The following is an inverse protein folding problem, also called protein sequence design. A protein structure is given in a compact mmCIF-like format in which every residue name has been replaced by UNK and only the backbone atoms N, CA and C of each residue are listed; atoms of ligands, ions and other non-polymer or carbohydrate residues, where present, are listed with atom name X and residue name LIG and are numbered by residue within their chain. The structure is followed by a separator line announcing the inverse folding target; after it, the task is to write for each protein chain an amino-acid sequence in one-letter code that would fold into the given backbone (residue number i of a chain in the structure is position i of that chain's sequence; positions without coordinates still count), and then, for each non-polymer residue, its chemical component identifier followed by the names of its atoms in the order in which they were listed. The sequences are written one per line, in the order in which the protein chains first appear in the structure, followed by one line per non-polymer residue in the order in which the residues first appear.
data_IF_054927047853
#
_entry.id   IF_054927047853
#
_cell.length_a   1.000
_cell.length_b   1.000
_cell.length_c   1.000
_cell.angle_alpha   90.00
_cell.angle_beta   90.00
_cell.angle_gamma   90.00
#
_symmetry.space_group_name_H-M   'P 1'
#
loop_
_entity.id
_entity.type
_entity.pdbx_description
1 polymer ?
#
# COMPACT_ATOMS: atom_id res chain seq x y z
N UNK A 1 7.67 -39.04 8.29
CA UNK A 1 7.88 -38.80 9.55
C UNK A 1 6.80 -38.42 10.42
N UNK A 2 6.85 -38.69 11.92
CA UNK A 2 5.83 -38.60 13.00
C UNK A 2 6.03 -36.17 13.15
N UNK A 3 5.67 -35.53 13.30
CA UNK A 3 5.88 -34.18 13.71
C UNK A 3 5.27 -34.52 15.36
N UNK A 4 6.38 -33.80 16.23
CA UNK A 4 6.08 -33.31 18.03
C UNK A 4 5.55 -31.83 17.93
N UNK A 5 4.37 -31.40 18.29
CA UNK A 5 3.91 -30.14 18.71
C UNK A 5 3.30 -30.48 19.95
N UNK A 6 3.46 -29.22 20.74
CA UNK A 6 2.63 -28.93 21.72
C UNK A 6 1.18 -27.48 21.72
N UNK A 7 0.35 -28.25 22.73
CA UNK A 7 -0.07 -26.89 22.38
C UNK A 7 -0.63 -25.48 23.32
N UNK A 8 -0.69 -24.36 22.43
CA UNK A 8 -0.49 -23.62 23.54
C UNK A 8 -0.81 -22.95 24.75
N UNK A 9 -2.45 -23.86 25.05
CA UNK A 9 -2.96 -23.39 26.19
C UNK A 9 -3.14 -24.46 27.17
N UNK A 10 -3.09 -25.81 27.06
CA UNK A 10 -3.09 -26.70 27.92
C UNK A 10 -1.94 -27.62 28.12
N UNK A 11 -0.48 -26.81 27.24
CA UNK A 11 0.38 -27.54 27.21
C UNK A 11 0.85 -29.18 26.73
N UNK A 12 -0.51 -29.64 26.52
CA UNK A 12 -0.32 -30.80 26.15
C UNK A 12 0.38 -31.91 24.71
N UNK A 13 0.87 -32.77 24.94
CA UNK A 13 2.07 -33.28 23.50
C UNK A 13 0.99 -33.58 22.50
N UNK A 14 1.24 -33.75 20.99
CA UNK A 14 0.46 -34.16 20.05
C UNK A 14 1.66 -34.71 19.37
N UNK A 15 1.60 -35.82 19.04
CA UNK A 15 1.85 -36.91 17.71
C UNK A 15 0.93 -36.33 16.31
N UNK A 16 1.56 -35.53 15.58
CA UNK A 16 1.05 -35.86 13.95
C UNK A 16 1.34 -36.42 12.90
N UNK A 17 1.12 -36.83 12.07
CA UNK A 17 1.22 -37.02 10.48
C UNK A 17 2.04 -35.98 9.71
N UNK A 18 3.07 -35.81 9.24
CA UNK A 18 3.52 -34.74 8.52
C UNK A 18 2.30 -34.29 7.53
N UNK A 19 1.35 -35.20 6.58
CA UNK A 19 0.42 -34.30 5.90
C UNK A 19 -0.42 -33.22 6.41
N UNK A 20 -0.24 -33.09 8.11
CA UNK A 20 -0.67 -32.07 8.88
C UNK A 20 0.10 -30.64 9.30
N UNK A 21 1.45 -30.80 8.90
CA UNK A 21 2.83 -29.79 8.67
C UNK A 21 2.19 -28.80 7.76
N UNK A 22 2.32 -27.22 8.36
CA UNK A 22 1.52 -26.13 8.73
C UNK A 22 -0.02 -25.85 8.36
N UNK A 23 -0.91 -27.06 8.82
CA UNK A 23 -2.03 -26.70 8.75
C UNK A 23 -2.73 -26.77 10.22
N UNK A 24 -4.02 -26.39 10.44
CA UNK A 24 -4.45 -26.30 11.96
C UNK A 24 -5.09 -27.10 11.56
N UNK A 25 -5.12 -27.85 13.43
CA UNK A 25 -6.03 -28.70 14.39
C UNK A 25 -6.58 -28.29 15.20
N UNK A 26 -7.67 -28.62 15.98
CA UNK A 26 -8.57 -28.31 16.82
C UNK A 26 -7.79 -29.18 18.41
N UNK A 27 -7.14 -28.86 19.39
CA UNK A 27 -6.81 -29.80 20.46
C UNK A 27 -7.96 -30.18 21.05
N UNK A 28 -7.58 -31.85 21.12
CA UNK A 28 -8.78 -32.61 22.10
C UNK A 28 -8.86 -32.42 23.65
N UNK A 29 -8.18 -31.77 24.23
CA UNK A 29 -8.25 -31.44 25.62
C UNK A 29 -9.43 -29.96 25.21
N UNK A 30 -8.81 -28.91 25.17
CA UNK A 30 -9.44 -27.27 25.06
C UNK A 30 -9.98 -26.89 24.18
N UNK A 31 -10.09 -27.72 22.85
CA UNK A 31 -10.47 -27.44 21.37
C UNK A 31 -9.80 -25.66 20.98
N UNK A 32 -8.97 -25.32 21.67
CA UNK A 32 -8.33 -24.50 20.68
C UNK A 32 -7.49 -24.57 20.02
N UNK A 33 -7.65 -24.16 18.60
CA UNK A 33 -6.54 -24.23 17.58
C UNK A 33 -5.05 -24.29 17.60
N UNK A 34 -4.13 -25.37 17.37
CA UNK A 34 -2.87 -25.50 17.16
C UNK A 34 -2.42 -25.55 15.98
N UNK A 35 -1.42 -24.94 15.45
CA UNK A 35 -1.02 -24.80 14.77
C UNK A 35 0.48 -25.82 14.54
N UNK A 36 0.64 -27.10 13.24
CA UNK A 36 1.44 -27.58 13.09
C UNK A 36 3.00 -26.75 12.46
N UNK A 37 3.92 -26.62 13.26
CA UNK A 37 4.94 -26.00 12.28
C UNK A 37 5.40 -26.57 10.82
N UNK A 38 5.68 -26.21 10.05
CA UNK A 38 6.16 -26.66 8.84
C UNK A 38 7.69 -26.96 8.70
N UNK A 39 8.33 -27.93 8.80
CA UNK A 39 9.78 -28.28 8.74
C UNK A 39 10.47 -27.42 7.61
N UNK A 40 11.41 -26.23 8.06
CA UNK A 40 11.83 -25.61 7.04
C UNK A 40 12.24 -26.26 6.03
N UNK A 41 11.58 -26.31 4.68
CA UNK A 41 12.23 -27.12 3.33
C UNK A 41 13.77 -26.43 3.26
N UNK A 42 14.85 -26.78 3.49
CA UNK A 42 16.13 -26.53 2.81
C UNK A 42 16.09 -25.85 1.69
N UNK A 43 16.03 -24.88 1.53
CA UNK A 43 16.17 -24.10 0.00
C UNK A 43 17.19 -25.24 -0.58
N UNK A 44 16.55 -25.33 -1.59
CA UNK A 44 17.00 -26.30 -2.33
C UNK A 44 18.14 -25.03 -3.05
N UNK A 45 19.32 -24.90 -2.90
CA UNK A 45 19.86 -23.91 -3.93
C UNK A 45 19.79 -24.28 -5.32
N UNK A 46 19.26 -23.53 -5.98
CA UNK A 46 19.32 -23.47 -7.33
C UNK A 46 20.30 -23.63 -7.87
N UNK A 47 20.71 -24.28 -8.69
CA UNK A 47 22.29 -23.75 -8.93
C UNK A 47 22.37 -22.77 -9.42
N UNK A 48 23.25 -21.63 -9.48
CA UNK A 48 23.57 -20.38 -9.57
C UNK A 48 23.82 -20.50 -11.20
N UNK A 49 22.76 -20.43 -12.27
CA UNK A 49 23.60 -20.59 -13.60
C UNK A 49 24.30 -19.57 -13.89
N UNK A 50 25.94 -19.44 -13.78
CA UNK A 50 26.97 -18.93 -14.02
C UNK A 50 26.51 -18.43 -15.44
N UNK A 51 25.59 -17.59 -15.42
CA UNK A 51 25.50 -16.51 -17.01
C UNK A 51 26.84 -15.48 -17.03
N UNK A 52 27.75 -15.88 -16.24
CA UNK A 52 29.02 -15.04 -16.95
C UNK A 52 30.25 -15.81 -18.02
N UNK A 53 29.95 -15.65 -19.34
CA UNK A 53 30.78 -15.71 -20.01
C UNK A 53 30.37 -16.02 -21.45
N UNK A 54 29.64 -15.43 -22.11
CA UNK A 54 29.39 -15.61 -23.51
C UNK A 54 29.38 -14.11 -24.44
N UNK A 55 29.56 -12.79 -23.64
CA UNK A 55 29.72 -11.77 -24.16
C UNK A 55 31.11 -11.26 -24.74
N UNK A 56 32.02 -11.49 -24.71
CA UNK A 56 32.90 -11.11 -25.05
C UNK A 56 33.04 -10.99 -26.95
N UNK A 57 33.47 -9.93 -27.03
CA UNK A 57 34.08 -9.08 -28.01
C UNK A 57 33.22 -9.41 -29.44
N UNK A 58 32.28 -8.35 -29.61
CA UNK A 58 32.10 -8.51 -30.78
C UNK A 58 32.72 -6.71 -31.33
N UNK A 59 33.66 -6.40 -31.95
CA UNK A 59 34.15 -5.15 -32.15
C UNK A 59 32.66 -4.61 -32.96
N UNK A 60 33.34 -3.05 -32.55
CA UNK A 60 31.49 -2.03 -33.15
C UNK A 60 31.81 -0.22 -33.03
N UNK A 61 33.60 -0.36 -33.38
CA UNK A 61 34.82 0.53 -33.48
C UNK A 61 34.17 1.01 -35.39
N UNK A 62 32.94 1.13 -35.69
CA UNK A 62 33.19 1.39 -37.37
C UNK A 62 31.34 1.87 -37.76
N UNK A 63 30.99 2.77 -37.04
CA UNK A 63 29.71 3.28 -37.48
C UNK A 63 29.86 4.88 -37.47
N UNK A 64 31.13 4.98 -38.72
CA UNK A 64 30.75 6.58 -38.53
C UNK A 64 29.74 7.24 -39.13
N UNK A 65 29.06 8.29 -38.61
CA UNK A 65 28.46 9.43 -39.68
C UNK A 65 28.07 8.91 -41.30
N UNK A 66 27.03 8.11 -41.57
CA UNK A 66 26.17 8.80 -42.67
C UNK A 66 24.79 8.23 -42.87
N UNK A 67 24.15 9.31 -41.74
CA UNK A 67 22.86 9.12 -41.81
C UNK A 67 21.89 10.25 -42.22
N UNK A 68 22.79 11.33 -43.20
CA UNK A 68 21.88 12.49 -43.70
C UNK A 68 20.91 11.78 -44.80
N UNK A 69 19.49 12.28 -44.36
CA UNK A 69 19.06 12.75 -45.86
C UNK A 69 18.47 12.19 -47.13
N UNK A 70 18.08 10.50 -46.99
CA UNK A 70 17.08 10.29 -47.69
C UNK A 70 15.97 9.28 -47.39
N UNK A 71 15.19 9.62 -46.68
CA UNK A 71 13.41 8.90 -46.60
C UNK A 71 12.87 9.92 -46.87
N UNK A 72 12.46 10.69 -48.19
CA UNK A 72 11.70 10.87 -48.59
C UNK A 72 10.79 10.06 -49.65
N UNK A 73 9.62 9.39 -49.96
CA UNK A 73 8.63 9.20 -50.45
C UNK A 73 8.71 7.84 -51.13
N UNK A 74 8.54 6.81 -50.62
CA UNK A 74 7.29 5.51 -51.77
C UNK A 74 7.18 4.85 -50.56
N UNK A 75 6.23 4.78 -49.87
CA UNK A 75 5.47 3.61 -49.50
C UNK A 75 4.05 3.60 -50.06
N UNK A 76 3.87 3.50 -50.74
CA UNK A 76 2.46 3.52 -51.78
C UNK A 76 1.22 2.93 -50.71
N UNK A 77 -0.12 3.29 -52.09
CA UNK A 77 -1.04 2.60 -51.61
C UNK A 77 -1.22 1.11 -52.00
N UNK A 78 -1.14 0.26 -50.58
CA UNK A 78 -1.69 -1.32 -50.88
C UNK A 78 -2.61 -1.14 -50.33
N UNK A 79 -4.12 -0.76 -51.28
CA UNK A 79 -5.48 -1.36 -50.54
C UNK A 79 -5.69 -2.80 -50.45
N UNK A 80 -5.14 -3.19 -48.83
CA UNK A 80 -5.58 -4.47 -48.32
C UNK A 80 -6.81 -4.20 -48.20
N UNK A 81 -8.39 -4.41 -48.84
CA UNK A 81 -9.50 -4.72 -48.09
C UNK A 81 -9.34 -6.10 -47.23
N UNK A 82 -9.03 -6.05 -46.14
CA UNK A 82 -8.95 -7.49 -45.48
C UNK A 82 -10.32 -7.29 -44.46
N UNK A 83 -11.54 -7.74 -45.29
CA UNK A 83 -12.72 -7.49 -44.56
C UNK A 83 -12.51 -7.64 -42.68
N UNK A 84 -13.09 -6.96 -41.75
CA UNK A 84 -12.98 -6.96 -40.25
C UNK A 84 -13.83 -8.05 -40.13
N UNK A 85 -12.75 -8.95 -39.58
CA UNK A 85 -13.22 -10.48 -38.75
C UNK A 85 -14.23 -9.67 -37.45
N UNK A 86 -15.21 -10.47 -37.74
CA UNK A 86 -16.36 -10.02 -36.76
C UNK A 86 -16.14 -10.04 -35.48
N UNK A 87 -15.56 -9.46 -34.44
CA UNK A 87 -15.34 -9.35 -33.24
C UNK A 87 -16.79 -10.15 -32.59
N UNK A 88 -16.28 -11.15 -31.86
CA UNK A 88 -17.10 -12.32 -31.00
C UNK A 88 -17.81 -11.22 -30.04
N UNK A 89 -19.21 -10.66 -30.41
CA UNK A 89 -20.51 -10.29 -29.28
C UNK A 89 -20.25 -10.79 -28.20
N UNK A 90 -19.46 -10.34 -27.44
CA UNK A 90 -19.67 -10.21 -25.75
C UNK A 90 -20.91 -9.97 -25.10
N UNK A 91 -21.64 -11.34 -25.12
CA UNK A 91 -23.09 -11.40 -24.52
C UNK A 91 -23.22 -10.65 -23.49
N UNK A 92 -23.91 -9.56 -23.71
CA UNK A 92 -24.16 -8.74 -22.64
C UNK A 92 -25.14 -10.06 -21.36
N UNK A 93 -24.95 -9.79 -20.26
CA UNK A 93 -24.67 -10.47 -18.89
C UNK A 93 -26.11 -9.47 -19.06
N UNK A 94 -27.69 -10.13 -18.70
CA UNK A 94 -28.79 -9.62 -17.84
C UNK A 94 -28.50 -9.30 -16.97
N UNK A 95 -29.11 -8.06 -16.61
CA UNK A 95 -28.79 -6.95 -15.49
C UNK A 95 -29.66 -8.24 -14.11
N UNK A 96 -29.54 -8.41 -13.09
CA UNK A 96 -30.57 -8.44 -12.43
C UNK A 96 -31.47 -7.91 -12.08
N UNK A 97 -32.86 -8.44 -12.00
CA UNK A 97 -33.96 -7.27 -11.50
C UNK A 97 -33.42 -6.40 -10.63
N UNK A 98 -34.35 -5.02 -10.60
CA UNK A 98 -34.05 -4.39 -9.56
C UNK A 98 -34.90 -5.22 -7.80
N UNK A 99 -34.32 -5.17 -7.15
CA UNK A 99 -34.67 -5.47 -5.75
C UNK A 99 -35.58 -4.44 -5.07
N UNK A 100 -37.20 -4.88 -5.28
CA UNK A 100 -37.87 -3.74 -5.08
C UNK A 100 -37.76 -3.21 -3.03
N UNK A 101 -37.44 -1.73 -3.43
CA UNK A 101 -37.81 -1.45 -1.72
C UNK A 101 -38.61 -1.75 -0.91
N UNK A 102 -38.60 -2.27 0.22
CA UNK A 102 -39.52 -2.46 0.81
C UNK A 102 -39.38 -1.19 1.33
N UNK A 103 -40.59 0.04 1.38
CA UNK A 103 -40.95 0.93 2.32
C UNK A 103 -41.46 0.78 3.76
N UNK A 104 -40.31 1.27 4.49
CA UNK A 104 -40.11 1.32 6.01
C UNK A 104 -41.48 1.89 6.22
N UNK A 105 -42.61 1.22 6.57
CA UNK A 105 -43.72 2.27 7.08
C UNK A 105 -43.13 2.44 8.26
N UNK A 106 -43.05 4.02 8.25
CA UNK A 106 -43.35 4.85 9.40
C UNK A 106 -44.57 5.19 10.49
N UNK A 107 -44.60 4.35 11.61
CA UNK A 107 -45.59 4.07 12.59
C UNK A 107 -44.92 5.48 13.51
N UNK A 108 -45.34 6.55 13.26
CA UNK A 108 -46.65 7.25 14.03
C UNK A 108 -46.74 6.87 15.33
N UNK A 109 -46.58 7.89 15.97
CA UNK A 109 -47.66 8.29 17.26
C UNK A 109 -47.04 7.74 18.81
N UNK A 110 -45.93 8.77 19.29
CA UNK A 110 -46.68 9.24 20.90
C UNK A 110 -46.01 10.23 21.79
N UNK A 111 -46.83 11.32 21.35
CA UNK A 111 -46.04 12.30 22.18
C UNK A 111 -47.45 12.26 23.68
N UNK A 112 -46.25 11.90 24.70
CA UNK A 112 -47.35 11.57 25.87
C UNK A 112 -46.18 11.76 27.33
N UNK A 113 -46.00 12.76 27.93
CA UNK A 113 -46.39 13.20 29.40
C UNK A 113 -44.70 13.37 29.77
N UNK A 114 -44.48 14.73 30.32
CA UNK A 114 -43.33 14.89 31.11
C UNK A 114 -43.54 14.29 32.45
N UNK A 115 -42.35 14.62 33.28
CA UNK A 115 -42.25 14.37 34.84
C UNK A 115 -42.30 13.04 35.23
N UNK A 116 -41.54 12.27 35.71
CA UNK A 116 -41.50 11.89 37.23
C UNK A 116 -39.92 11.22 37.12
N UNK A 117 -39.19 11.30 38.05
CA UNK A 117 -38.27 10.57 38.31
C UNK A 117 -36.26 10.52 38.45
N UNK A 118 -36.05 12.18 38.23
CA UNK A 118 -34.74 11.78 39.30
C UNK A 118 -34.13 10.93 40.06
N UNK A 119 -33.00 11.01 40.49
CA UNK A 119 -32.29 9.98 41.49
C UNK A 119 -31.82 8.43 41.75
N UNK A 120 -32.54 7.52 40.23
CA UNK A 120 -32.05 6.47 40.59
C UNK A 120 -31.22 6.58 39.15
N UNK A 121 -30.59 6.75 38.30
CA UNK A 121 -29.93 7.47 37.24
C UNK A 121 -28.65 7.09 37.00
N UNK A 122 -28.15 6.94 38.12
CA UNK A 122 -26.25 7.19 37.73
C UNK A 122 -25.61 5.68 37.26
N UNK A 123 -26.37 4.14 37.77
CA UNK A 123 -25.63 3.57 37.24
C UNK A 123 -26.49 2.82 35.65
N UNK A 124 -27.82 2.46 35.85
CA UNK A 124 -28.32 1.93 34.87
C UNK A 124 -28.19 3.54 33.70
N UNK A 125 -28.15 4.74 34.11
CA UNK A 125 -28.08 5.49 32.77
C UNK A 125 -26.80 5.54 32.05
N UNK A 126 -25.46 5.07 33.13
CA UNK A 126 -24.23 5.40 32.45
C UNK A 126 -24.18 4.01 31.52
N UNK A 127 -24.54 3.19 32.13
CA UNK A 127 -24.82 1.79 31.15
C UNK A 127 -25.72 1.88 29.90
N UNK A 128 -26.74 2.80 29.80
CA UNK A 128 -27.70 3.15 28.84
C UNK A 128 -26.85 3.71 27.56
N UNK A 129 -26.53 4.67 28.32
CA UNK A 129 -25.67 5.69 27.24
C UNK A 129 -24.03 5.04 26.85
N UNK A 130 -24.18 3.81 27.33
CA UNK A 130 -22.87 2.99 26.62
C UNK A 130 -22.87 2.53 25.64
N UNK A 131 -24.60 1.24 25.56
CA UNK A 131 -24.82 0.83 25.24
C UNK A 131 -25.79 1.81 23.60
N UNK A 132 -26.07 2.63 24.08
CA UNK A 132 -26.35 3.37 22.53
C UNK A 132 -25.51 3.92 21.90
N UNK A 133 -24.06 4.03 22.67
CA UNK A 133 -22.33 4.58 21.90
C UNK A 133 -22.37 3.22 21.33
N UNK A 134 -21.93 1.76 21.96
CA UNK A 134 -21.55 0.60 21.49
C UNK A 134 -22.15 0.46 20.51
N UNK A 135 -24.08 0.93 19.90
CA UNK A 135 -24.40 0.66 18.85
C UNK A 135 -24.22 1.51 17.61
N UNK A 136 -24.29 3.24 18.04
CA UNK A 136 -23.83 3.74 17.11
C UNK A 136 -22.26 3.17 16.24
N UNK A 137 -21.41 3.10 17.22
CA UNK A 137 -19.95 2.51 16.99
C UNK A 137 -20.55 1.10 15.66
N UNK A 138 -21.36 0.29 16.06
CA UNK A 138 -22.13 -0.73 14.60
C UNK A 138 -22.09 0.09 13.87
N UNK A 139 -23.16 0.40 13.80
CA UNK A 139 -23.77 1.25 12.24
C UNK A 139 -22.41 1.92 11.84
N UNK A 140 -21.74 2.57 12.49
CA UNK A 140 -20.55 3.34 11.76
C UNK A 140 -19.47 2.52 11.27
N UNK A 141 -19.56 1.35 11.73
CA UNK A 141 -18.33 0.20 11.20
C UNK A 141 -19.03 -0.56 9.92
N UNK A 142 -20.42 -0.45 9.58
CA UNK A 142 -20.90 -0.76 8.20
C UNK A 142 -20.69 -0.09 6.96
N UNK A 143 -20.69 1.33 7.18
CA UNK A 143 -20.64 2.15 6.15
C UNK A 143 -19.40 2.38 5.54
N UNK A 144 -18.07 2.17 6.22
CA UNK A 144 -16.45 2.60 5.87
C UNK A 144 -16.20 2.27 7.03
N UNK A 145 -16.15 1.37 8.12
CA UNK A 145 -15.68 1.40 9.67
C UNK A 145 -14.05 2.73 9.59
N UNK A 146 -14.81 3.07 11.11
CA UNK A 146 -13.34 3.54 11.21
C UNK A 146 -12.62 2.41 12.02
N UNK A 147 -11.66 2.11 11.69
CA UNK A 147 -10.52 1.27 12.03
C UNK A 147 -10.46 1.73 13.84
N UNK A 148 -10.64 1.62 14.88
CA UNK A 148 -10.66 1.95 15.95
C UNK A 148 -9.46 1.26 16.38
N UNK A 149 -9.22 0.30 15.74
CA UNK A 149 -7.51 -0.48 16.42
C UNK A 149 -6.14 -0.06 15.06
N UNK A 150 -6.11 1.33 14.77
CA UNK A 150 -5.05 1.92 13.90
C UNK A 150 -4.05 1.64 15.10
N UNK A 151 -2.78 0.57 15.57
CA UNK A 151 -1.96 1.65 16.37
C UNK A 151 -1.05 1.60 16.11
N UNK A 152 -1.09 2.88 16.01
CA UNK A 152 0.11 4.06 15.38
C UNK A 152 1.83 3.44 16.20
N UNK A 153 2.47 3.49 15.68
CA UNK A 153 3.82 3.13 16.63
C UNK A 153 4.70 3.81 15.52
N UNK A 154 5.95 4.16 16.64
CA UNK A 154 7.24 5.22 15.71
C UNK A 154 8.52 4.17 14.96
N UNK A 155 8.29 4.43 13.55
CA UNK A 155 9.00 3.76 12.99
C UNK A 155 10.42 4.75 13.03
N UNK A 156 11.32 4.50 12.65
CA UNK A 156 12.87 5.22 12.76
C UNK A 156 13.45 4.36 11.64
N UNK A 157 13.33 5.46 10.72
CA UNK A 157 14.93 4.66 9.10
C UNK A 157 15.51 3.84 9.75
N UNK A 158 16.36 2.94 8.59
CA UNK A 158 17.16 1.96 8.95
C UNK A 158 18.51 3.08 9.43
N UNK A 159 19.07 4.04 9.33
CA UNK A 159 19.99 4.77 8.91
C UNK A 159 19.85 5.92 10.15
N UNK A 160 18.31 6.07 10.89
CA UNK A 160 18.23 6.33 12.35
C UNK A 160 18.64 8.01 11.95
N UNK A 161 18.30 8.67 10.29
CA UNK A 161 18.14 10.04 10.67
C UNK A 161 16.69 10.33 10.36
N UNK A 162 15.05 9.88 10.28
CA UNK A 162 13.94 10.39 10.81
C UNK A 162 13.20 8.95 11.35
N UNK A 163 12.60 9.99 12.13
CA UNK A 163 11.66 8.98 12.87
C UNK A 163 10.02 9.33 12.67
N UNK A 164 9.13 8.80 11.98
CA UNK A 164 7.45 9.26 11.65
C UNK A 164 6.49 8.06 12.37
N UNK A 165 4.87 8.06 12.77
CA UNK A 165 4.43 7.67 13.02
C UNK A 165 3.76 6.29 11.35
N UNK A 166 3.68 5.42 11.68
CA UNK A 166 3.28 4.22 11.21
C UNK A 166 2.02 3.68 11.70
N UNK A 167 1.11 3.34 10.84
CA UNK A 167 0.01 2.89 11.24
C UNK A 167 -0.08 0.80 11.17
N UNK A 168 1.03 0.67 11.62
CA UNK A 168 1.65 -0.81 12.05
C UNK A 168 3.26 -1.20 12.27
N UNK A 169 3.45 -2.05 11.94
CA UNK A 169 4.83 -2.76 12.14
C UNK A 169 5.29 -2.75 10.24
N UNK A 170 6.38 -1.75 9.35
CA UNK A 170 6.43 -1.55 8.51
C UNK A 170 7.27 -2.65 8.10
N UNK A 171 7.18 -3.22 6.87
CA UNK A 171 7.93 -4.13 6.05
C UNK A 171 8.68 -3.74 4.80
N UNK A 172 9.76 -3.74 4.71
CA UNK A 172 10.50 -3.99 3.46
C UNK A 172 9.67 -4.09 2.17
N UNK A 173 9.17 -2.95 0.96
CA UNK A 173 8.55 -2.95 0.10
C UNK A 173 9.50 -3.20 -1.11
N UNK A 174 9.72 -3.98 -1.84
CA UNK A 174 10.16 -3.84 -3.11
C UNK A 174 10.06 -2.64 -4.15
N UNK A 175 10.37 -1.76 -4.43
CA UNK A 175 9.26 -0.09 -5.13
C UNK A 175 10.70 -0.41 -6.35
N UNK A 176 10.69 -0.87 -8.11
CA UNK A 176 11.24 -1.49 -9.00
C UNK A 176 11.67 -0.28 -9.43
N UNK A 177 11.24 1.47 -8.94
CA UNK A 177 11.83 2.26 -9.37
C UNK A 177 12.93 3.37 -8.35
N UNK A 178 13.44 2.28 -7.04
CA UNK A 178 14.22 2.75 -6.47
C UNK A 178 15.98 2.80 -7.46
N UNK A 179 16.83 3.43 -6.86
CA UNK A 179 18.30 3.92 -7.96
C UNK A 179 19.13 3.15 -6.66
N UNK A 180 20.47 2.27 -7.30
CA UNK A 180 21.36 1.50 -6.19
C UNK A 180 21.13 2.07 -5.12
N UNK A 181 21.00 0.97 -4.12
CA UNK A 181 20.97 1.06 -2.57
C UNK A 181 20.05 2.00 -2.00
N UNK A 182 19.13 2.23 -2.71
CA UNK A 182 17.91 2.32 -2.35
C UNK A 182 16.92 1.19 -1.27
N UNK A 183 16.24 1.83 -0.36
CA UNK A 183 15.17 1.12 0.07
C UNK A 183 14.16 1.96 0.49
N UNK A 184 13.09 0.79 0.46
CA UNK A 184 11.75 1.16 0.90
C UNK A 184 11.29 0.30 2.08
N UNK A 185 10.07 0.98 3.15
CA UNK A 185 9.69 0.78 3.97
C UNK A 185 8.29 0.80 4.39
N UNK A 186 6.83 0.18 4.24
CA UNK A 186 5.90 0.19 4.35
C UNK A 186 4.86 -0.60 4.89
N UNK A 187 3.67 0.37 5.25
CA UNK A 187 2.83 -0.55 5.77
C UNK A 187 1.74 -0.85 4.75
N UNK A 188 1.02 -1.90 3.94
CA UNK A 188 0.20 -1.98 2.89
C UNK A 188 -1.37 -2.35 3.82
N UNK A 189 -2.45 -1.73 3.76
CA UNK A 189 -3.69 -1.92 3.97
C UNK A 189 -4.79 -1.95 3.30
N UNK A 190 -6.30 -2.60 3.24
CA UNK A 190 -6.76 -3.10 2.18
C UNK A 190 -7.11 -2.25 1.07
N UNK A 191 -7.31 -0.58 1.59
CA UNK A 191 -7.56 0.38 1.04
C UNK A 191 -6.60 1.59 0.58
N UNK A 192 -5.44 1.27 1.53
CA UNK A 192 -4.20 2.39 1.33
C UNK A 192 -2.70 1.53 1.52
N UNK A 193 -1.73 2.56 1.48
CA UNK A 193 -0.54 1.94 1.60
C UNK A 193 0.08 3.22 2.58
N UNK A 194 1.22 3.06 3.37
CA UNK A 194 2.55 3.97 3.88
C UNK A 194 3.14 3.73 3.70
N UNK A 195 4.47 4.22 2.93
CA UNK A 195 5.93 4.17 2.24
C UNK A 195 6.34 5.24 2.39
N UNK A 196 7.83 4.70 3.06
CA UNK A 196 8.72 5.37 3.24
C UNK A 196 9.97 5.01 2.03
N UNK A 197 10.77 5.53 0.89
CA UNK A 197 11.63 5.45 0.22
C UNK A 197 12.94 6.29 0.86
N UNK A 198 14.04 5.48 0.86
CA UNK A 198 15.35 6.64 1.48
C UNK A 198 16.33 5.30 0.06
N UNK A 199 16.46 7.13 -0.70
CA UNK A 199 17.78 6.86 -1.60
C UNK A 199 19.17 7.50 -1.65
N UNK A 200 20.04 6.80 -1.77
CA UNK A 200 21.69 7.72 -1.66
C UNK A 200 21.27 8.21 -2.80
N UNK A 201 21.88 9.49 -2.59
CA UNK A 201 22.00 10.43 -3.78
C UNK A 201 23.55 10.01 -4.52
N UNK A 202 22.98 9.54 -6.27
CA UNK A 202 24.08 9.30 -6.89
C UNK A 202 24.69 9.68 -7.48
N UNK A 203 26.23 10.10 -8.46
CA UNK A 203 26.26 10.38 -9.42
C UNK A 203 26.62 12.19 -9.43
N UNK A 204 25.90 12.33 -10.56
CA UNK A 204 25.52 13.98 -10.83
C UNK A 204 24.71 14.86 -9.92
N UNK A 205 23.64 14.03 -9.15
CA UNK A 205 22.70 14.55 -8.32
C UNK A 205 23.74 15.14 -7.11
N UNK A 206 24.42 14.50 -6.44
CA UNK A 206 25.54 14.83 -5.71
C UNK A 206 26.81 16.13 -5.49
N UNK A 207 25.94 16.76 -5.17
CA UNK A 207 26.85 18.28 -5.19
C UNK A 207 26.04 19.64 -5.74
N UNK A 208 24.59 18.99 -6.37
CA UNK A 208 23.61 19.76 -6.56
C UNK A 208 22.77 20.50 -5.62
N UNK A 209 22.92 22.40 -5.71
CA UNK A 209 22.34 22.44 -4.52
C UNK A 209 20.82 22.10 -4.66
N UNK A 210 19.60 22.33 -3.66
CA UNK A 210 19.20 22.22 -3.07
C UNK A 210 17.64 22.51 -4.39
N UNK A 211 18.06 23.95 -4.92
CA UNK A 211 17.17 24.17 -5.87
C UNK A 211 17.41 23.63 -7.52
N UNK A 212 18.51 23.10 -7.65
CA UNK A 212 18.80 22.73 -8.33
C UNK A 212 18.31 21.16 -8.70
N UNK A 213 18.43 20.78 -7.29
CA UNK A 213 17.78 19.44 -7.19
C UNK A 213 16.35 19.20 -7.54
N UNK A 214 15.55 20.47 -7.11
CA UNK A 214 14.36 20.69 -7.09
C UNK A 214 13.96 20.91 -8.99
N UNK A 215 14.07 21.74 -9.81
CA UNK A 215 14.41 22.19 -10.81
C UNK A 215 14.78 20.61 -11.42
N UNK A 216 15.96 19.84 -11.14
CA UNK A 216 16.02 18.70 -11.90
C UNK A 216 15.09 17.26 -12.12
N UNK A 217 14.31 17.29 -10.30
CA UNK A 217 12.90 17.31 -10.28
C UNK A 217 11.86 17.10 -11.05
N UNK A 218 12.01 18.62 -11.25
CA UNK A 218 10.84 19.06 -12.08
C UNK A 218 11.02 18.90 -13.57
N UNK A 219 12.21 18.34 -13.66
CA UNK A 219 12.65 18.78 -15.52
C UNK A 219 12.76 16.72 -15.95
N UNK A 220 12.87 15.38 -14.38
CA UNK A 220 13.43 14.54 -14.51
C UNK A 220 11.58 13.74 -14.89
N UNK A 221 12.26 12.44 -15.24
CA UNK A 221 11.95 11.50 -15.52
C UNK A 221 11.01 10.91 -14.35
N UNK A 222 11.67 11.16 -13.23
CA UNK A 222 11.25 10.78 -11.81
C UNK A 222 9.67 10.80 -11.18
N UNK A 223 8.99 11.68 -12.19
CA UNK A 223 7.75 12.48 -11.67
C UNK A 223 6.49 12.16 -12.89
N UNK A 224 6.52 10.93 -14.02
CA UNK A 224 6.18 11.01 -15.19
C UNK A 224 4.43 10.11 -14.78
N UNK A 225 3.78 11.02 -14.53
CA UNK A 225 2.63 11.03 -14.31
C UNK A 225 2.22 11.67 -12.71
N UNK A 226 2.80 12.78 -12.23
CA UNK A 226 2.68 13.16 -11.11
C UNK A 226 1.96 14.62 -11.88
N UNK A 227 1.14 15.17 -11.03
CA UNK A 227 0.35 16.31 -10.72
C UNK A 227 0.40 16.94 -9.49
N UNK A 228 -0.05 18.23 -9.69
CA UNK A 228 0.04 19.18 -8.54
C UNK A 228 1.89 19.45 -8.05
N UNK A 229 2.41 19.14 -9.14
CA UNK A 229 4.16 19.51 -7.86
C UNK A 229 4.08 20.92 -7.33
N UNK A 230 4.29 20.60 -6.36
CA UNK A 230 4.37 22.20 -5.37
C UNK A 230 5.40 21.97 -4.69
N UNK A 231 6.16 23.37 -4.86
CA UNK A 231 7.55 23.57 -3.80
C UNK A 231 6.94 23.77 -2.26
N UNK A 232 7.12 23.27 -1.40
CA UNK A 232 6.69 23.72 -0.07
C UNK A 232 7.78 23.63 1.18
N UNK A 233 7.68 24.71 2.36
CA UNK A 233 8.48 24.52 3.36
C UNK A 233 7.62 23.99 4.50
N UNK A 234 8.30 22.64 5.15
CA UNK A 234 7.86 21.52 5.94
C UNK A 234 8.87 21.02 6.90
N UNK A 235 8.37 21.05 7.99
CA UNK A 235 9.46 20.75 8.74
C UNK A 235 10.83 21.53 9.32
N UNK A 236 10.72 23.01 8.58
CA UNK A 236 12.12 23.69 8.11
C UNK A 236 12.74 23.09 7.63
N UNK A 237 12.47 22.43 6.33
CA UNK A 237 13.19 22.41 5.14
C UNK A 237 12.22 22.69 3.64
N UNK A 238 12.63 22.24 3.01
CA UNK A 238 12.23 22.89 1.16
C UNK A 238 11.77 21.15 1.03
N UNK A 239 10.50 20.90 0.90
CA UNK A 239 9.80 20.11 0.09
C UNK A 239 9.21 19.89 -0.72
N UNK A 240 9.03 18.71 -2.02
CA UNK A 240 8.09 18.76 -2.96
C UNK A 240 6.86 17.93 -2.81
N UNK A 241 5.42 18.41 -2.99
CA UNK A 241 4.62 17.36 -2.79
C UNK A 241 3.77 17.12 -3.76
N UNK A 242 3.51 16.37 -4.38
CA UNK A 242 3.32 15.30 -5.75
C UNK A 242 2.20 14.64 -5.18
N UNK A 243 1.32 14.73 -6.32
CA UNK A 243 0.01 13.43 -6.34
C UNK A 243 0.72 12.20 -7.93
N UNK A 244 0.41 11.36 -7.40
CA UNK A 244 0.41 10.29 -8.55
C UNK A 244 -0.76 9.55 -8.97
N UNK A 245 -1.60 9.09 -10.19
CA UNK A 245 -2.60 8.53 -10.16
C UNK A 245 -2.33 6.90 -10.56
N UNK A 246 -2.45 6.17 -9.99
CA UNK A 246 -2.37 4.44 -10.64
C UNK A 246 -3.83 4.16 -11.61
N UNK A 247 -3.57 3.12 -11.74
CA UNK A 247 -4.49 2.42 -12.28
C UNK A 247 -5.07 1.55 -11.60
N UNK A 248 -6.77 1.56 -11.78
CA UNK A 248 -7.68 1.37 -10.30
C UNK A 248 -7.94 2.53 -9.67
N UNK A 249 -7.83 3.68 -9.97
CA UNK A 249 -8.69 4.22 -9.14
C UNK A 249 -7.86 4.64 -7.52
N UNK A 250 -6.01 4.61 -7.81
CA UNK A 250 -5.26 4.35 -6.56
C UNK A 250 -4.90 5.69 -6.78
N UNK A 251 -5.18 6.79 -6.00
CA UNK A 251 -3.97 7.86 -6.06
C UNK A 251 -3.57 8.12 -4.84
N UNK A 252 -1.69 8.98 -4.93
CA UNK A 252 -1.48 8.77 -3.96
C UNK A 252 -0.08 10.63 -3.81
N UNK A 253 -0.56 10.39 -2.52
CA UNK A 253 0.39 12.05 -2.21
C UNK A 253 1.33 11.95 -1.98
N UNK A 254 2.24 12.16 -1.99
CA UNK A 254 3.80 11.97 -2.01
C UNK A 254 4.55 13.49 -1.62
N UNK A 255 5.35 13.10 -0.76
CA UNK A 255 6.14 14.19 0.08
C UNK A 255 7.81 13.83 -0.58
N UNK A 256 8.88 14.54 -1.19
CA UNK A 256 9.97 14.36 -1.54
C UNK A 256 10.95 15.57 -0.83
N UNK A 257 11.99 15.13 0.23
CA UNK A 257 13.15 15.91 0.70
C UNK A 257 14.45 15.27 1.16
N UNK A 258 15.31 16.48 0.89
CA UNK A 258 16.61 16.58 0.88
C UNK A 258 17.15 16.45 3.03
N UNK A 259 17.62 15.21 2.99
CA UNK A 259 18.44 15.39 4.33
C UNK A 259 19.73 14.15 4.48
N UNK A 260 20.80 14.65 4.83
CA UNK A 260 21.69 14.15 4.81
C UNK A 260 22.77 13.14 4.01
N UNK A 261 22.54 14.05 2.94
CA UNK A 261 23.00 13.43 1.53
C UNK A 261 22.12 12.48 1.14
N UNK A 262 20.53 12.01 1.29
CA UNK A 262 19.73 11.45 0.80
C UNK A 262 18.59 11.89 0.66
N UNK A 263 18.21 11.63 -0.22
CA UNK A 263 16.01 11.91 -0.94
C UNK A 263 15.50 10.80 -0.31
N UNK A 264 14.36 11.54 0.79
CA UNK A 264 13.57 10.84 1.19
C UNK A 264 12.37 11.32 0.59
N UNK A 265 11.78 10.05 0.08
CA UNK A 265 10.15 9.99 -0.60
C UNK A 265 9.14 9.08 0.64
N UNK A 266 8.17 10.28 1.03
CA UNK A 266 7.10 9.64 1.90
C UNK A 266 5.80 9.48 0.69
N UNK A 267 5.03 8.18 0.54
CA UNK A 267 4.24 7.97 0.04
C UNK A 267 2.95 7.27 0.70
N UNK A 268 2.26 8.23 0.54
CA UNK A 268 0.23 7.47 0.90
C UNK A 268 -0.32 7.48 -0.33
N UNK A 269 -0.44 5.72 -0.47
CA UNK A 269 -1.06 5.59 -1.52
C UNK A 269 -2.77 5.31 -1.10
N UNK A 270 -3.90 5.76 -1.92
CA UNK A 270 -5.03 5.25 -1.51
C UNK A 270 -5.90 5.03 -2.48
N UNK A 271 -7.03 4.13 -1.63
CA UNK A 271 -8.42 4.02 -2.89
C UNK A 271 -9.78 4.92 -2.44
N UNK A 272 -10.30 5.77 -3.14
CA UNK A 272 -11.00 6.89 -2.71
C UNK A 272 -10.67 7.98 -2.42
N UNK A 273 -11.39 8.57 -1.29
CA UNK A 273 -11.21 10.02 -0.85
C UNK A 273 -10.03 9.48 -0.24
N UNK A 274 -9.21 10.44 0.43
CA UNK A 274 -7.76 10.74 1.49
C UNK A 274 -8.57 10.71 2.74
N UNK A 275 -7.99 10.18 3.62
CA UNK A 275 -8.37 10.51 5.26
C UNK A 275 -7.68 10.87 5.97
N UNK A 276 -7.92 10.85 6.82
CA UNK A 276 -6.89 11.58 8.15
C UNK A 276 -5.79 11.23 8.55
N UNK A 277 -5.53 10.10 8.26
CA UNK A 277 -4.26 9.32 8.15
C UNK A 277 -3.45 9.80 7.69
N UNK A 278 -3.27 9.65 6.19
CA UNK A 278 -2.37 10.60 5.17
C UNK A 278 -2.24 11.58 6.07
N UNK A 279 -2.54 12.59 6.57
CA UNK A 279 -2.14 13.80 7.45
C UNK A 279 -0.89 13.12 8.35
N UNK A 280 -1.81 12.90 9.06
CA UNK A 280 -0.78 12.33 10.28
C UNK A 280 0.14 11.54 10.11
N UNK A 281 -0.10 10.55 9.14
CA UNK A 281 1.64 10.24 8.70
C UNK A 281 2.55 10.87 8.12
N UNK A 282 2.43 12.37 7.23
CA UNK A 282 2.90 13.15 7.07
C UNK A 282 3.44 14.07 8.22
N UNK A 283 2.25 14.65 9.18
CA UNK A 283 2.79 15.65 9.83
C UNK A 283 3.75 15.00 11.37
N UNK A 284 4.13 13.57 10.83
CA UNK A 284 4.66 12.73 12.23
C UNK A 284 5.99 13.52 11.96
N UNK A 285 6.50 13.35 11.08
CA UNK A 285 7.73 13.37 10.32
C UNK A 285 8.77 14.17 11.90
N UNK A 286 10.06 13.73 12.29
CA UNK A 286 11.04 13.91 12.64
C UNK A 286 12.43 14.01 12.75
N UNK A 287 13.49 14.70 12.63
CA UNK A 287 14.65 14.40 12.04
C UNK A 287 15.27 14.39 12.94
N UNK A 288 16.03 13.72 12.88
CA UNK A 288 17.18 13.45 13.96
C UNK A 288 18.63 14.12 14.12
#
# INVERSE_FOLDING_TARGET
MPIKTKCRKCSRDYTVKDELAGKKFRCKECQSPVTVPQPAVPLDEEPDEDEDELFASGGLDDFGNDFGDDFGDDFGDDDYDTPPTPRPRKKKKKSPPPKKKRKRRSSSGSNGGAKVGAIFGGVAGVVGILIVIAKISMVAGAAGGFDFNVFWKTYTTTDGNISLLMPGTPKRVPVASLGPGGQSYGVTKRSSAYIISTEPMIGQLAGMSESELFDAFDLGSGFIGAKNVQRIQKYGRNCITFEKSAPGGIKSNNIAFLYKDKVYTLNYAYKGTPNSSGRKFFDSVKFK
#
